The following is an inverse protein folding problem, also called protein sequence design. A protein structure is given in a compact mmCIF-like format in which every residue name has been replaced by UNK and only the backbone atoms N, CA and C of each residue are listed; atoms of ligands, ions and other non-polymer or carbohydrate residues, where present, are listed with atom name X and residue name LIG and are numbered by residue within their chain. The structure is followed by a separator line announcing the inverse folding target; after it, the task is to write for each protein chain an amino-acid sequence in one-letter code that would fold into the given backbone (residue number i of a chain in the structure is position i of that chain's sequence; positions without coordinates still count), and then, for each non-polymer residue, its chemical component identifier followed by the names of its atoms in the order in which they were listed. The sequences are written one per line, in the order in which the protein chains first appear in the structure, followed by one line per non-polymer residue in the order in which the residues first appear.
data_IF_535552603893
#
_entry.id   IF_535552603893
#
_cell.length_a   1.000
_cell.length_b   1.000
_cell.length_c   1.000
_cell.angle_alpha   90.00
_cell.angle_beta   90.00
_cell.angle_gamma   90.00
#
_symmetry.space_group_name_H-M   'P 1'
#
loop_
_entity.id
_entity.type
_entity.pdbx_description
1 polymer ?
#
# COMPACT_ATOMS: atom_id res chain seq x y z
N UNK A 1 20.45 -2.51 -3.55
CA UNK A 1 21.24 -1.92 -5.32
C UNK A 1 21.16 -3.37 -5.94
N UNK A 2 20.84 -3.13 -6.92
CA UNK A 2 20.32 -2.13 -7.77
C UNK A 2 19.24 -1.35 -8.47
N UNK A 3 18.27 -1.95 -7.54
CA UNK A 3 16.84 -1.82 -7.85
C UNK A 3 16.29 -0.42 -7.19
N UNK A 4 16.74 -0.30 -5.76
CA UNK A 4 16.18 0.65 -5.09
C UNK A 4 17.54 1.65 -4.62
N UNK A 5 17.75 2.76 -4.55
CA UNK A 5 18.70 3.78 -4.45
C UNK A 5 19.13 3.70 -3.28
N UNK A 6 18.06 3.69 -2.53
CA UNK A 6 17.97 3.54 -1.16
C UNK A 6 18.56 2.01 -0.31
N UNK A 7 18.78 1.22 -1.07
CA UNK A 7 19.24 0.22 -0.55
C UNK A 7 18.35 -0.88 -0.07
N UNK A 8 17.16 -0.58 -0.22
CA UNK A 8 15.78 -1.23 0.50
C UNK A 8 15.11 -2.24 -0.10
N UNK A 9 15.42 -3.54 0.81
CA UNK A 9 14.62 -5.00 0.36
C UNK A 9 13.10 -4.99 0.40
N UNK A 10 12.28 -5.22 -1.15
CA UNK A 10 10.87 -4.62 -0.75
C UNK A 10 10.36 -6.62 -0.87
N UNK A 11 10.16 -6.99 -0.03
CA UNK A 11 8.80 -8.31 0.47
C UNK A 11 8.10 -8.92 -0.31
N UNK A 12 8.01 -9.73 -1.30
CA UNK A 12 6.57 -10.23 -1.93
C UNK A 12 5.68 -10.55 -1.05
N UNK A 13 4.53 -9.98 -1.33
CA UNK A 13 3.13 -10.32 -0.22
C UNK A 13 3.40 -11.74 0.17
N UNK A 14 3.39 -12.81 -0.30
CA UNK A 14 3.63 -14.12 -0.48
C UNK A 14 1.75 -14.38 -0.87
N UNK A 15 1.76 -15.79 -0.54
CA UNK A 15 0.24 -16.25 -1.20
C UNK A 15 -0.89 -15.58 0.09
N UNK A 16 -2.08 -14.77 -0.85
CA UNK A 16 -3.00 -14.01 0.13
C UNK A 16 -4.11 -15.04 -0.35
N UNK A 17 -5.18 -15.14 0.74
CA UNK A 17 -6.52 -16.15 -0.19
C UNK A 17 -7.11 -14.73 -0.45
N UNK A 18 -8.34 -15.11 -1.49
CA UNK A 18 -9.10 -13.73 -1.86
C UNK A 18 -8.63 -13.05 -2.83
N UNK A 19 -7.30 -12.99 -3.17
CA UNK A 19 -6.77 -11.77 -3.50
C UNK A 19 -6.16 -12.48 -4.59
N UNK A 20 -5.85 -11.71 -6.07
CA UNK A 20 -5.00 -12.40 -7.22
C UNK A 20 -3.80 -10.90 -7.53
N UNK A 21 -3.03 -11.33 -7.91
CA UNK A 21 -2.23 -10.51 -8.36
C UNK A 21 -2.66 -9.55 -10.38
N UNK A 22 -2.53 -8.72 -10.07
CA UNK A 22 -2.51 -7.93 -11.29
C UNK A 22 -1.12 -7.15 -11.78
N UNK A 23 -1.03 -7.31 -12.71
CA UNK A 23 0.65 -7.21 -13.50
C UNK A 23 0.27 -6.78 -15.35
N UNK A 24 1.29 -5.69 -15.58
CA UNK A 24 1.18 -5.73 -17.10
C UNK A 24 2.37 -6.00 -17.40
N UNK A 25 2.67 -6.76 -18.87
CA UNK A 25 3.74 -7.53 -19.53
C UNK A 25 4.76 -6.54 -19.69
N UNK A 26 5.07 -5.06 -19.36
CA UNK A 26 6.59 -4.40 -19.89
C UNK A 26 6.53 -3.60 -18.93
N UNK A 27 7.25 -3.25 -17.91
CA UNK A 27 7.96 -2.41 -17.09
C UNK A 27 7.78 -1.00 -17.26
N UNK A 28 8.16 -0.70 -18.94
CA UNK A 28 8.60 0.27 -19.45
C UNK A 28 7.47 1.91 -19.16
N UNK A 29 6.38 0.96 -19.01
CA UNK A 29 5.41 2.14 -19.30
C UNK A 29 5.66 2.97 -17.73
N UNK A 30 5.94 2.51 -16.37
CA UNK A 30 6.00 2.74 -15.82
C UNK A 30 6.91 4.06 -15.32
N UNK A 31 6.67 5.54 -14.91
CA UNK A 31 7.18 6.61 -14.89
C UNK A 31 8.35 5.74 -13.50
N UNK A 32 9.66 6.35 -14.02
CA UNK A 32 10.81 6.41 -13.05
C UNK A 32 10.73 7.32 -12.17
N UNK A 33 10.92 6.69 -11.04
CA UNK A 33 10.61 7.11 -9.63
C UNK A 33 11.82 7.12 -8.40
N UNK A 34 12.49 7.60 -7.49
CA UNK A 34 13.14 7.76 -6.89
C UNK A 34 13.37 7.37 -5.53
N UNK A 35 11.54 7.65 -5.08
CA UNK A 35 11.31 6.74 -3.44
C UNK A 35 11.15 5.74 -3.69
N UNK A 36 10.87 4.93 -4.36
CA UNK A 36 10.31 3.40 -4.67
C UNK A 36 10.54 2.83 -5.87
N UNK A 37 11.27 1.26 -6.04
CA UNK A 37 11.60 0.91 -7.39
C UNK A 37 10.67 0.74 -7.99
N UNK A 38 11.01 0.70 -9.10
CA UNK A 38 9.31 0.35 -10.21
C UNK A 38 9.13 -1.36 -10.06
N UNK A 39 10.04 -1.89 -9.65
CA UNK A 39 9.43 -3.29 -9.48
C UNK A 39 8.54 -3.70 -8.62
N UNK A 40 8.39 -2.72 -7.38
CA UNK A 40 7.48 -3.00 -6.22
C UNK A 40 6.24 -2.36 -6.79
N UNK A 41 5.83 -1.39 -7.79
CA UNK A 41 4.75 -1.31 -8.73
C UNK A 41 3.83 -2.06 -9.69
N UNK A 42 5.47 -2.81 -10.43
CA UNK A 42 4.82 -3.49 -11.46
C UNK A 42 3.99 -5.01 -10.72
N UNK A 43 4.05 -5.05 -9.77
CA UNK A 43 2.88 -5.71 -9.33
C UNK A 43 1.97 -4.92 -8.51
N UNK A 44 0.15 -5.45 -8.05
CA UNK A 44 -0.61 -5.31 -7.42
C UNK A 44 -1.31 -6.36 -7.01
N UNK A 45 -1.56 -6.52 -5.52
CA UNK A 45 -2.82 -7.37 -5.33
C UNK A 45 -3.95 -6.60 -5.24
N UNK A 46 -5.24 -7.10 -5.80
CA UNK A 46 -6.77 -6.81 -5.93
C UNK A 46 -7.30 -8.04 -5.62
N UNK A 47 -8.76 -7.84 -4.87
CA UNK A 47 -9.70 -8.80 -4.91
C UNK A 47 -9.72 -10.07 -6.23
N UNK A 48 -9.91 -11.32 -6.12
CA UNK A 48 -9.85 -12.36 -6.91
C UNK A 48 -11.09 -12.13 -7.78
N UNK A 49 -12.61 -11.67 -6.92
CA UNK A 49 -13.62 -11.48 -7.64
C UNK A 49 -14.29 -10.08 -8.18
N UNK A 50 -14.42 -10.06 -9.34
CA UNK A 50 -14.82 -8.77 -10.03
C UNK A 50 -15.89 -7.73 -9.52
N UNK A 51 -16.26 -8.34 -8.71
CA UNK A 51 -17.85 -7.74 -8.09
C UNK A 51 -17.16 -7.13 -6.34
N UNK A 52 -15.97 -7.76 -5.92
CA UNK A 52 -15.85 -7.64 -4.34
C UNK A 52 -15.50 -5.54 -4.35
N UNK A 53 -15.79 -4.92 -3.14
CA UNK A 53 -16.05 -3.15 -3.16
C UNK A 53 -14.80 -3.45 -2.11
N UNK A 54 -14.37 -4.58 -1.80
CA UNK A 54 -12.86 -3.94 -0.18
C UNK A 54 -12.00 -5.14 -0.68
N UNK A 55 -11.16 -4.10 -0.12
CA UNK A 55 -9.89 -5.23 -0.36
C UNK A 55 -9.29 -4.76 1.50
N UNK A 56 -8.99 -6.17 1.75
CA UNK A 56 -8.64 -5.99 3.08
C UNK A 56 -6.69 -6.26 3.01
N UNK A 57 -6.19 -5.11 3.75
CA UNK A 57 -4.46 -5.33 3.58
C UNK A 57 -4.04 -6.41 4.28
N UNK A 58 -3.27 -7.52 3.51
CA UNK A 58 -2.90 -8.60 4.47
C UNK A 58 -1.74 -7.84 5.31
N UNK A 59 -1.90 -7.78 6.64
CA UNK A 59 -1.69 -6.57 7.94
C UNK A 59 -0.67 -7.70 8.84
N UNK A 60 -1.20 -9.27 8.89
CA UNK A 60 -0.42 -10.51 9.26
C UNK A 60 1.03 -10.19 9.66
N UNK A 61 0.97 -10.57 11.00
CA UNK A 61 2.79 -10.22 11.13
C UNK A 61 3.27 -8.78 11.00
N UNK A 62 2.71 -7.44 10.90
CA UNK A 62 3.01 -6.32 10.55
C UNK A 62 2.51 -5.51 11.71
N UNK A 63 1.49 -5.52 12.30
CA UNK A 63 0.83 -5.28 13.39
C UNK A 63 0.76 -6.11 14.34
N UNK A 64 1.65 -6.86 14.91
CA UNK A 64 2.29 -7.66 15.43
C UNK A 64 1.55 -7.19 17.28
N UNK A 65 1.55 -6.06 17.75
CA UNK A 65 1.94 -5.64 18.77
C UNK A 65 1.45 -4.21 18.86
N UNK A 66 1.03 -3.25 20.13
CA UNK A 66 0.28 -2.32 20.26
C UNK A 66 1.43 -1.06 20.42
N UNK A 67 1.40 -0.33 19.11
CA UNK A 67 2.07 0.60 18.84
C UNK A 67 1.91 1.49 17.85
N UNK A 68 2.70 2.68 17.89
CA UNK A 68 2.51 3.71 16.60
C UNK A 68 3.41 3.28 15.75
N UNK A 69 2.55 3.55 14.62
CA UNK A 69 3.10 2.85 13.02
C UNK A 69 3.19 4.28 11.97
N UNK A 70 3.79 4.78 11.51
CA UNK A 70 4.54 4.85 10.69
C UNK A 70 3.84 4.23 9.28
N UNK A 71 3.05 4.52 8.14
CA UNK A 71 2.79 3.97 6.87
C UNK A 71 3.07 4.39 5.67
N UNK A 72 3.41 4.12 4.70
CA UNK A 72 2.97 4.81 3.00
C UNK A 72 2.35 3.82 2.54
N UNK A 73 1.77 3.85 1.72
CA UNK A 73 0.82 2.99 0.72
C UNK A 73 0.92 3.46 -0.70
N UNK A 74 1.01 2.98 -1.45
CA UNK A 74 1.79 2.87 -2.93
C UNK A 74 0.56 2.38 -4.07
N UNK A 75 -0.44 3.18 -4.72
CA UNK A 75 -1.06 2.87 -5.81
C UNK A 75 -0.51 3.58 -7.18
N UNK A 76 -1.03 2.48 -7.66
CA UNK A 76 -0.69 2.57 -9.55
C UNK A 76 -1.61 1.59 -9.99
N UNK A 77 -2.67 2.19 -11.08
CA UNK A 77 -3.17 1.61 -11.99
C UNK A 77 -2.19 0.94 -12.94
N UNK A 78 -2.28 -0.27 -13.20
CA UNK A 78 -1.82 -1.52 -14.01
C UNK A 78 -2.54 -1.61 -14.99
N UNK A 79 -3.61 -1.74 -15.05
CA UNK A 79 -5.04 -2.56 -16.04
C UNK A 79 -5.44 -1.27 -17.12
N UNK A 80 -5.25 -1.63 -18.37
CA UNK A 80 -5.30 -0.88 -19.00
C UNK A 80 -6.81 -0.51 -19.53
N UNK A 81 -7.76 -1.72 -18.62
CA UNK A 81 -9.23 -1.58 -18.82
C UNK A 81 -9.53 -0.12 -18.02
N UNK A 82 -8.86 0.27 -17.08
CA UNK A 82 -9.12 1.18 -16.18
C UNK A 82 -9.33 2.98 -17.54
N UNK A 83 -8.95 2.23 -17.98
CA UNK A 83 -8.57 3.70 -19.22
C UNK A 83 -9.73 3.44 -20.56
N UNK A 84 -10.53 2.41 -20.41
CA UNK A 84 -11.65 2.01 -21.45
C UNK A 84 -13.09 2.18 -20.70
N UNK A 85 -12.68 3.73 -19.84
CA UNK A 85 -14.31 3.82 -19.00
C UNK A 85 -14.53 2.94 -17.84
N UNK A 86 -13.84 2.19 -17.38
CA UNK A 86 -13.71 1.85 -15.67
C UNK A 86 -12.92 1.98 -15.03
N UNK A 87 -12.91 2.36 -13.80
CA UNK A 87 -12.24 3.53 -12.92
C UNK A 87 -12.17 2.51 -11.41
N UNK A 88 -11.45 2.77 -11.00
CA UNK A 88 -10.84 2.61 -9.44
C UNK A 88 -11.04 3.89 -8.61
N UNK A 89 -11.53 3.79 -7.70
CA UNK A 89 -11.97 4.64 -6.34
C UNK A 89 -12.60 4.11 -5.33
N UNK A 90 -11.53 4.34 -4.31
CA UNK A 90 -11.63 3.62 -3.04
C UNK A 90 -11.39 4.74 -2.00
N UNK A 91 -11.81 4.41 -0.54
CA UNK A 91 -11.39 4.82 0.47
C UNK A 91 -10.54 4.05 1.16
N UNK A 92 -9.37 4.89 2.35
CA UNK A 92 -8.67 4.12 2.92
C UNK A 92 -9.40 4.54 4.59
N UNK A 93 -9.26 2.43 5.12
CA UNK A 93 -9.99 2.72 6.29
C UNK A 93 -9.29 2.09 7.22
N UNK A 94 -9.14 3.03 8.74
CA UNK A 94 -8.38 1.83 9.72
C UNK A 94 -9.26 1.50 10.48
N UNK A 95 -9.59 0.31 10.95
CA UNK A 95 -10.97 -0.10 12.17
C UNK A 95 -11.98 0.75 11.67
N UNK A 96 -12.37 0.24 10.63
CA UNK A 96 -13.77 1.40 9.88
C UNK A 96 -13.93 2.24 9.73
N UNK A 97 -12.73 3.09 9.98
CA UNK A 97 -12.71 4.81 10.00
C UNK A 97 -12.16 5.21 8.85
N UNK A 98 -13.22 5.60 8.23
CA UNK A 98 -11.97 6.40 6.79
C UNK A 98 -10.87 8.00 7.10
N UNK A 99 -9.88 7.42 6.12
CA UNK A 99 -8.70 8.02 7.09
C UNK A 99 -8.29 9.14 5.80
N UNK A 100 -8.69 9.00 4.79
CA UNK A 100 -8.46 9.90 3.68
C UNK A 100 -9.49 11.26 3.24
N UNK A 101 -9.16 12.48 2.88
CA UNK A 101 -10.03 13.36 2.40
C UNK A 101 -11.21 12.96 1.74
N UNK A 102 -10.26 13.34 0.21
CA UNK A 102 -10.66 12.50 -1.04
C UNK A 102 -10.12 11.06 -1.37
N UNK A 103 -11.45 10.37 -2.17
CA UNK A 103 -10.47 9.00 -2.84
C UNK A 103 -9.89 8.97 -3.20
N UNK A 104 -9.34 7.93 -3.28
CA UNK A 104 -7.63 7.16 -3.95
C UNK A 104 -8.30 6.79 -4.95
N UNK A 105 -7.79 7.54 -6.30
CA UNK A 105 -8.03 7.20 -7.59
C UNK A 105 -6.36 6.88 -7.89
N UNK A 106 -6.35 5.62 -7.77
CA UNK A 106 -4.82 5.60 -9.05
C UNK A 106 -4.38 5.86 -10.13
N UNK A 107 -3.32 6.79 -10.20
CA UNK A 107 -2.94 7.03 -11.87
C UNK A 107 -2.78 5.51 -12.11
N UNK A 108 -2.54 5.92 -13.66
CA UNK A 108 -1.64 5.27 -14.26
C UNK A 108 -0.39 5.34 -14.98
N UNK A 109 0.59 4.83 -14.78
CA UNK A 109 1.96 5.16 -14.87
C UNK A 109 3.02 5.66 -14.04
N UNK A 110 2.01 6.34 -13.26
CA UNK A 110 2.31 6.92 -11.92
C UNK A 110 1.57 6.36 -10.82
N UNK A 111 2.12 6.93 -9.74
CA UNK A 111 1.86 6.55 -8.19
C UNK A 111 1.53 7.78 -7.89
N UNK A 112 0.44 7.38 -6.94
CA UNK A 112 -0.46 7.76 -5.32
C UNK A 112 -0.23 7.28 -4.36
N UNK A 113 0.26 7.99 -3.53
CA UNK A 113 1.09 7.64 -1.81
C UNK A 113 -0.45 7.84 -1.07
N UNK A 114 -0.20 7.26 -0.31
CA UNK A 114 -1.39 7.73 1.00
C UNK A 114 -0.55 7.24 2.07
N UNK A 115 -0.54 7.98 3.02
CA UNK A 115 0.58 8.29 4.34
C UNK A 115 0.13 8.65 5.06
N UNK A 116 0.47 8.07 6.75
CA UNK A 116 0.29 9.38 8.02
C UNK A 116 1.61 9.02 8.62
N UNK A 117 1.63 10.05 9.62
CA UNK A 117 2.30 10.46 10.66
C UNK A 117 2.42 9.96 11.57
N UNK A 118 2.09 8.96 11.88
CA UNK A 118 2.10 8.12 13.26
C UNK A 118 0.78 7.77 13.85
N UNK A 119 -0.41 6.49 13.31
CA UNK A 119 -0.82 6.06 14.04
C UNK A 119 -1.20 4.92 15.56
N UNK A 120 -1.65 4.90 16.50
CA UNK A 120 -2.00 4.30 17.21
C UNK A 120 -2.65 2.87 16.52
N UNK A 121 -1.68 1.61 15.93
CA UNK A 121 -2.08 0.42 15.81
C UNK A 121 -2.56 -1.07 16.70
N UNK A 122 -3.39 -1.54 17.12
CA UNK A 122 -3.09 -2.63 18.17
C UNK A 122 -2.99 -4.32 16.85
N UNK A 123 -2.78 -5.22 17.85
CA UNK A 123 -2.98 -6.71 16.66
C UNK A 123 -4.07 -6.91 16.05
N UNK A 124 -4.81 -6.01 16.77
CA UNK A 124 -6.68 -6.60 15.66
C UNK A 124 -6.62 -5.25 14.79
N UNK A 125 -6.06 -4.48 14.67
CA UNK A 125 -5.86 -3.18 13.77
C UNK A 125 -6.19 -3.74 12.71
N UNK A 126 -6.87 -3.24 11.63
CA UNK A 126 -7.22 -3.38 10.29
C UNK A 126 -7.62 -2.42 9.26
N UNK A 127 -6.58 -2.53 8.56
CA UNK A 127 -6.76 -1.59 6.97
C UNK A 127 -7.59 -2.35 6.10
N UNK A 128 -8.44 -1.22 5.56
CA UNK A 128 -9.30 -2.00 4.40
C UNK A 128 -9.07 -0.74 3.29
N UNK A 129 -9.53 -1.44 2.11
CA UNK A 129 -9.69 0.01 1.12
C UNK A 129 -10.99 -0.80 0.73
N UNK A 130 -12.13 0.20 0.34
CA UNK A 130 -13.22 0.67 -0.01
C UNK A 130 -13.96 1.51 -0.84
N UNK A 131 -14.32 0.54 -1.85
CA UNK A 131 -14.91 0.96 -3.15
C UNK A 131 -15.94 2.54 -2.64
N UNK A 132 -15.76 3.24 -3.53
CA UNK A 132 -16.79 4.44 -3.56
C UNK A 132 -17.99 4.06 -4.33
N UNK A 133 -18.88 4.57 -4.11
CA UNK A 133 -20.14 4.69 -5.02
C UNK A 133 -19.69 4.04 -7.22
N UNK A 134 -18.80 5.06 -7.23
CA UNK A 134 -18.41 4.98 -8.71
C UNK A 134 -17.48 4.53 -9.18
N UNK A 135 -17.20 3.48 -8.46
CA UNK A 135 -15.98 2.97 -8.73
C UNK A 135 -16.59 1.46 -9.71
N UNK A 136 -16.00 0.87 -10.42
CA UNK A 136 -16.76 -0.11 -11.44
C UNK A 136 -15.02 -1.31 -11.32
N UNK A 137 -13.79 -1.06 -10.89
CA UNK A 137 -13.03 -1.86 -10.14
C UNK A 137 -13.16 -2.03 -8.91
N UNK A 138 -12.55 -3.19 -8.35
CA UNK A 138 -11.96 -3.43 -7.26
C UNK A 138 -11.20 -2.61 -6.76
N UNK A 139 -10.71 -2.65 -5.46
CA UNK A 139 -9.60 -1.81 -5.02
C UNK A 139 -8.53 -2.53 -5.20
N UNK A 140 -7.10 -1.65 -5.59
CA UNK A 140 -6.09 -2.20 -5.41
C UNK A 140 -4.82 -1.59 -4.81
N UNK A 141 -3.86 -2.56 -4.71
CA UNK A 141 -2.49 -2.12 -3.62
C UNK A 141 -1.25 -2.74 -4.27
N UNK A 142 -0.20 -1.74 -4.64
CA UNK A 142 1.08 -2.44 -5.18
C UNK A 142 2.46 -2.72 -4.52
N UNK A 143 2.23 -1.54 -3.11
CA UNK A 143 3.30 -1.58 -2.27
C UNK A 143 2.67 -0.50 -0.98
N UNK A 144 3.59 -1.04 0.29
CA UNK A 144 3.51 -0.23 1.00
C UNK A 144 5.06 -0.60 1.99
N UNK A 145 5.34 0.43 2.36
CA UNK A 145 6.45 0.95 4.09
C UNK A 145 5.36 0.55 5.35
N UNK A 146 5.92 -0.10 6.34
CA UNK A 146 5.51 0.39 7.38
C UNK A 146 6.60 0.31 8.76
N UNK A 147 6.40 1.19 9.37
CA UNK A 147 7.60 1.65 10.42
C UNK A 147 7.05 1.90 11.82
N UNK A 148 7.35 0.63 12.27
CA UNK A 148 7.08 0.96 13.96
C UNK A 148 8.09 1.92 14.65
N UNK A 149 6.90 2.81 15.34
CA UNK A 149 7.86 3.78 16.40
C UNK A 149 8.25 2.90 17.50
N UNK A 150 9.73 2.92 17.66
CA UNK A 150 10.24 2.24 18.91
C UNK A 150 10.52 3.75 19.99
N UNK A 151 10.14 3.80 20.79
CA UNK A 151 11.01 4.93 21.77
C UNK A 151 12.03 4.06 22.37
N UNK A 152 12.90 5.36 21.81
CA UNK A 152 14.71 4.98 21.86
C UNK A 152 14.83 4.48 23.55
N UNK A 153 15.85 3.69 23.75
CA UNK A 153 16.68 3.35 25.12
C UNK A 153 16.75 4.72 25.20
N UNK A 154 16.49 5.21 26.85
CA UNK A 154 16.83 6.40 27.42
C UNK A 154 18.62 6.89 27.57
N UNK A 155 19.77 5.51 26.93
CA UNK A 155 20.39 5.07 27.12
C UNK A 155 21.09 6.03 25.39
N UNK A 156 21.57 7.27 25.78
CA UNK A 156 22.70 7.35 24.46
C UNK A 156 23.85 6.54 24.53
N UNK A 157 24.75 6.98 23.61
CA UNK A 157 26.21 6.55 23.81
C UNK A 157 26.72 7.05 24.81
N UNK A 158 27.84 6.32 25.86
CA UNK A 158 28.20 7.03 27.03
C UNK A 158 28.70 8.49 27.19
N UNK A 159 28.36 8.72 28.27
CA UNK A 159 28.74 10.62 28.46
C UNK A 159 30.23 11.10 28.36
N UNK A 160 31.04 9.82 27.85
CA UNK A 160 32.57 10.03 27.99
C UNK A 160 33.18 9.68 26.25
N UNK A 161 32.75 10.01 25.38
CA UNK A 161 33.11 10.22 24.03
C UNK A 161 33.38 11.81 23.83
#
# INVERSE_FOLDING_TARGET
YPDDPYDRYWHPSGKIDEVITATRDNMSFIQKTTDIPVKALFHAITPASSKATTLTVPTSGIFSEDATYYYIFYFMEVLEAAYQNKSRSFDFLVDGIKRNDDPIIPPYQWRRTNYNQGRHLTAGSNISLVNTANASLPPILNAMEVFKVQRGLANGTNEQD
#
